data_IF_287328690024
#
_entry.id   IF_287328690024
#
_cell.length_a   1.000
_cell.length_b   1.000
_cell.length_c   1.000
_cell.angle_alpha   90.00
_cell.angle_beta   90.00
_cell.angle_gamma   90.00
#
_symmetry.space_group_name_H-M   'P 1'
#
loop_
_entity.id
_entity.type
_entity.pdbx_description
1 polymer ?
#
# COMPACT_ATOMS: atom_id res chain seq x y z
N UNK A 1 12.99 -1.50 -9.63
CA UNK A 1 13.33 -2.38 -8.54
C UNK A 1 13.15 -3.97 -8.76
N UNK A 2 13.74 -5.03 -8.28
CA UNK A 2 13.53 -6.39 -8.64
C UNK A 2 13.14 -7.05 -7.53
N UNK A 3 13.20 -8.36 -7.57
CA UNK A 3 12.58 -9.33 -6.45
C UNK A 3 13.96 -9.36 -5.72
N UNK A 4 13.49 -9.40 -4.20
CA UNK A 4 14.41 -9.62 -3.58
C UNK A 4 15.59 -10.97 -3.53
N UNK A 5 14.44 -12.18 -4.20
CA UNK A 5 15.09 -13.67 -3.84
C UNK A 5 15.85 -14.06 -4.80
N UNK A 6 15.89 -13.00 -5.99
CA UNK A 6 16.85 -13.37 -6.94
C UNK A 6 17.72 -12.33 -8.11
N UNK A 7 17.07 -10.99 -7.32
CA UNK A 7 17.57 -9.61 -7.89
C UNK A 7 17.18 -9.66 -9.34
N UNK A 8 16.37 -10.63 -9.39
CA UNK A 8 15.75 -9.99 -11.34
C UNK A 8 14.03 -9.95 -11.31
N UNK A 9 14.28 -9.04 -12.44
CA UNK A 9 12.04 -8.69 -12.59
C UNK A 9 11.56 -9.79 -12.77
N UNK A 10 10.18 -9.38 -12.37
CA UNK A 10 9.54 -10.55 -13.09
C UNK A 10 8.14 -10.15 -14.42
N UNK A 11 8.74 -8.84 -15.08
CA UNK A 11 8.31 -8.51 -15.96
C UNK A 11 9.12 -7.84 -16.97
N UNK A 12 8.78 -7.92 -18.05
CA UNK A 12 9.42 -7.60 -19.66
C UNK A 12 8.52 -7.90 -20.89
N UNK A 13 9.28 -6.68 -21.45
CA UNK A 13 8.60 -6.66 -22.50
C UNK A 13 9.80 -7.21 -23.83
N UNK A 14 9.66 -8.03 -24.76
CA UNK A 14 10.49 -8.27 -25.72
C UNK A 14 11.57 -8.50 -25.54
N UNK A 15 11.95 -9.64 -23.77
CA UNK A 15 12.86 -9.93 -23.65
C UNK A 15 13.71 -8.77 -22.71
N UNK A 16 13.36 -7.59 -22.40
CA UNK A 16 13.77 -6.81 -21.61
C UNK A 16 13.38 -6.39 -20.32
N UNK A 17 13.99 -6.42 -19.64
CA UNK A 17 13.20 -6.69 -18.23
C UNK A 17 12.44 -4.97 -18.02
N UNK A 18 11.24 -5.27 -16.75
CA UNK A 18 10.54 -3.90 -16.69
C UNK A 18 10.85 -3.55 -15.21
N UNK A 19 11.23 -2.36 -14.07
CA UNK A 19 11.63 -2.65 -13.08
C UNK A 19 10.42 -2.52 -12.25
N UNK A 20 9.76 -3.52 -11.37
CA UNK A 20 9.31 -3.61 -10.11
C UNK A 20 9.24 -2.24 -9.68
N UNK A 21 7.84 -1.86 -9.22
CA UNK A 21 7.67 -0.36 -8.19
C UNK A 21 7.41 -0.74 -6.98
N UNK A 22 8.08 -0.69 -5.75
CA UNK A 22 7.66 -1.05 -4.28
C UNK A 22 7.35 -2.55 -3.95
N UNK A 23 7.93 -3.00 -4.65
CA UNK A 23 7.48 -4.20 -4.66
C UNK A 23 6.22 -5.30 -4.92
N UNK A 24 5.20 -4.75 -5.50
CA UNK A 24 3.72 -4.47 -5.78
C UNK A 24 3.32 -4.36 -6.86
N UNK A 25 4.14 -3.22 -7.62
CA UNK A 25 3.60 -3.24 -9.00
C UNK A 25 1.98 -3.36 -9.55
N UNK A 26 1.22 -2.66 -8.59
CA UNK A 26 0.09 -3.31 -9.23
C UNK A 26 -0.58 -2.64 -10.25
N UNK A 27 -0.16 -2.15 -11.02
CA UNK A 27 -0.54 -1.60 -12.50
C UNK A 27 -0.06 -2.55 -13.68
N UNK A 28 -0.90 -3.90 -13.40
CA UNK A 28 -1.01 -5.18 -14.11
C UNK A 28 -1.92 -6.02 -13.40
N UNK A 29 -2.54 -7.09 -14.75
CA UNK A 29 -3.39 -7.86 -14.52
C UNK A 29 -2.97 -8.79 -13.45
N UNK A 30 -1.45 -9.32 -13.64
CA UNK A 30 -0.51 -10.33 -12.77
C UNK A 30 0.55 -9.41 -12.32
N UNK A 31 0.70 -9.94 -10.71
CA UNK A 31 2.12 -9.42 -10.65
C UNK A 31 2.43 -10.49 -9.63
N UNK A 32 4.08 -10.51 -9.22
CA UNK A 32 4.40 -11.21 -8.30
C UNK A 32 5.05 -10.86 -7.13
N UNK A 33 4.92 -11.22 -6.09
CA UNK A 33 4.91 -10.08 -4.38
C UNK A 33 5.51 -11.07 -3.80
N UNK A 34 6.40 -10.35 -2.84
CA UNK A 34 7.22 -11.32 -1.44
C UNK A 34 6.42 -11.49 -0.85
N UNK A 35 5.96 -12.66 -0.15
CA UNK A 35 4.83 -13.27 0.63
C UNK A 35 4.86 -12.02 2.17
N UNK A 36 5.69 -11.49 2.62
CA UNK A 36 5.88 -10.57 3.90
C UNK A 36 5.30 -9.49 3.60
N UNK A 37 5.05 -9.09 2.22
CA UNK A 37 4.12 -7.99 1.68
C UNK A 37 2.93 -8.04 1.24
N UNK A 38 2.13 -9.36 1.30
CA UNK A 38 1.10 -10.07 1.09
C UNK A 38 -0.03 -10.16 2.44
N UNK A 39 -1.06 -9.39 2.48
CA UNK A 39 -1.92 -9.84 3.71
C UNK A 39 -3.10 -10.32 3.22
N UNK A 40 -3.26 -11.28 3.76
CA UNK A 40 -4.43 -12.07 3.22
C UNK A 40 -5.36 -11.81 4.13
N UNK A 41 -6.68 -10.89 3.29
CA UNK A 41 -7.86 -10.36 4.27
C UNK A 41 -9.10 -11.45 3.75
N UNK A 42 -10.10 -10.72 4.79
CA UNK A 42 -11.53 -11.42 4.94
C UNK A 42 -12.28 -11.66 3.46
N UNK A 43 -12.22 -12.75 2.34
CA UNK A 43 -13.00 -13.09 1.37
C UNK A 43 -14.71 -12.46 0.66
N UNK A 44 -15.14 -11.82 1.93
CA UNK A 44 -16.09 -11.50 1.73
C UNK A 44 -15.78 -9.75 0.96
N UNK A 45 -14.78 -9.09 1.70
CA UNK A 45 -14.07 -8.04 1.34
C UNK A 45 -14.48 -6.94 0.05
N UNK A 46 -15.51 -6.26 -0.23
CA UNK A 46 -15.65 -5.41 -1.56
C UNK A 46 -13.57 -5.32 -2.15
N UNK A 47 -13.15 -5.69 -3.21
CA UNK A 47 -11.69 -5.68 -3.28
C UNK A 47 -11.57 -4.14 -4.26
N UNK A 48 -12.95 -3.94 -4.73
CA UNK A 48 -12.88 -2.35 -5.41
C UNK A 48 -12.81 -1.05 -4.58
N UNK A 49 -13.49 -1.75 -3.12
CA UNK A 49 -13.14 -1.14 -2.37
C UNK A 49 -12.08 -0.62 -1.28
N UNK A 50 -11.99 -1.61 -0.91
CA UNK A 50 -10.91 -2.17 0.06
C UNK A 50 -9.28 -2.28 -0.25
N UNK A 51 -8.91 -2.07 -1.68
CA UNK A 51 -7.72 -1.34 -1.98
C UNK A 51 -6.76 -0.40 -1.63
N UNK A 52 -7.63 0.19 -1.18
CA UNK A 52 -7.44 1.71 -1.03
C UNK A 52 -6.36 1.74 0.48
N UNK A 53 -7.03 0.76 1.56
CA UNK A 53 -5.82 0.33 2.86
C UNK A 53 -4.92 -0.02 2.62
N UNK A 54 -4.65 -0.71 1.79
CA UNK A 54 -3.20 -1.01 1.31
C UNK A 54 -1.66 0.39 1.69
N UNK A 55 -1.88 1.71 1.43
CA UNK A 55 -1.38 2.37 1.45
C UNK A 55 -1.77 3.71 2.12
N UNK A 56 -2.40 5.09 1.10
CA UNK A 56 -2.34 5.66 1.78
C UNK A 56 -3.89 6.02 2.87
N UNK A 57 -4.35 5.77 3.21
CA UNK A 57 -5.53 5.46 3.91
C UNK A 57 -5.01 5.11 5.73
N UNK A 58 -4.56 3.85 5.18
CA UNK A 58 -3.99 3.08 6.38
C UNK A 58 -2.76 4.12 7.41
N UNK A 59 -2.11 4.72 6.53
CA UNK A 59 -0.89 5.47 7.03
C UNK A 59 -1.75 6.67 7.83
N UNK A 60 -2.35 7.37 7.62
CA UNK A 60 -3.21 8.88 7.91
C UNK A 60 -3.64 7.76 9.06
N UNK A 61 -4.97 7.19 8.92
CA UNK A 61 -5.12 6.70 10.02
C UNK A 61 -4.68 6.48 10.97
N UNK A 62 -3.73 5.21 10.99
CA UNK A 62 -2.28 4.70 11.69
C UNK A 62 -1.51 6.12 12.63
N UNK A 63 -1.44 7.07 11.81
CA UNK A 63 -1.07 8.14 12.20
C UNK A 63 -1.31 8.98 13.44
N UNK A 64 -2.97 9.08 13.35
CA UNK A 64 -3.93 9.76 14.08
C UNK A 64 -3.65 8.61 15.41
N UNK A 65 -4.23 7.21 14.74
CA UNK A 65 -4.88 6.25 16.03
C UNK A 65 -3.74 5.80 16.73
N UNK A 66 -2.34 5.19 16.29
CA UNK A 66 -1.23 4.73 16.22
C UNK A 66 -0.17 5.58 17.13
N UNK A 67 0.06 6.88 16.23
CA UNK A 67 1.17 7.77 16.78
C UNK A 67 0.51 9.18 17.98
N UNK A 68 -0.13 10.08 17.12
CA UNK A 68 -0.77 10.85 17.88
C UNK A 68 -1.66 10.78 19.06
N UNK A 69 -2.67 9.51 19.04
CA UNK A 69 -3.34 9.53 20.28
C UNK A 69 -3.75 10.74 20.65
N UNK A 70 -4.49 11.32 20.16
CA UNK A 70 -5.09 12.63 20.63
C UNK A 70 -6.49 12.02 21.62
N UNK A 71 -6.40 12.62 22.49
CA UNK A 71 -7.73 12.23 23.68
C UNK A 71 -8.51 13.01 23.37
N UNK A 72 -9.66 12.15 24.20
CA UNK A 72 -11.47 12.76 24.10
C UNK A 72 -10.88 14.52 24.14
N UNK A 73 -11.84 15.02 23.50
CA UNK A 73 -11.39 16.84 23.54
C UNK A 73 -10.04 17.57 23.13
N UNK A 74 -9.44 17.09 22.58
CA UNK A 74 -8.07 17.09 21.70
C UNK A 74 -8.67 18.23 20.51
N UNK A 75 -8.07 19.29 20.75
CA UNK A 75 -7.95 19.77 19.21
C UNK A 75 -7.19 19.34 17.89
N UNK A 76 -7.42 19.13 17.05
CA UNK A 76 -6.27 18.55 16.26
C UNK A 76 -6.15 19.62 15.17
N UNK A 77 -4.93 19.10 14.26
CA UNK A 77 -4.87 20.19 13.35
C UNK A 77 -4.27 19.18 11.78
N UNK A 78 -4.44 19.28 10.90
CA UNK A 78 -4.72 18.05 9.70
C UNK A 78 -3.80 18.90 8.57
N UNK A 79 -2.46 18.80 8.31
CA UNK A 79 -1.83 19.68 7.25
C UNK A 79 -1.83 19.25 5.75
N UNK A 80 -2.58 19.32 4.84
CA UNK A 80 -2.97 18.68 3.69
C UNK A 80 -4.02 17.93 3.96
N UNK A 81 -4.84 18.02 2.50
CA UNK A 81 -6.13 17.46 2.74
C UNK A 81 -6.44 16.53 1.25
N UNK A 82 -4.86 15.42 1.17
CA UNK A 82 -4.99 14.34 0.11
C UNK A 82 -5.40 13.00 0.95
N UNK A 83 -5.39 12.37 0.69
CA UNK A 83 -6.12 10.65 1.05
C UNK A 83 -5.21 10.30 2.56
N UNK A 84 -4.06 10.57 2.47
CA UNK A 84 -3.97 10.53 4.34
C UNK A 84 -4.54 11.58 4.55
N UNK A 85 -4.07 12.66 4.54
CA UNK A 85 -4.83 13.61 5.38
C UNK A 85 -6.55 13.66 5.68
N UNK A 86 -7.17 13.14 5.04
CA UNK A 86 -8.88 12.84 5.01
C UNK A 86 -8.80 11.34 5.66
N UNK A 87 -8.07 10.46 5.88
CA UNK A 87 -8.38 9.29 6.72
C UNK A 87 -8.01 9.45 8.30
#
# INVERSE_FOLDING_TARGET
GVMIGDGQSRFSINGKPIYHFVGTSTFSEYTVVHVGCVAKINPSAPLDKVCVLSCGISTGLGAALNVAKPVKGSSVAVFGLGAVGLA
#
